data_IF_960697112612
#
_entry.id   IF_960697112612
#
_cell.length_a   1.000
_cell.length_b   1.000
_cell.length_c   1.000
_cell.angle_alpha   90.00
_cell.angle_beta   90.00
_cell.angle_gamma   90.00
#
_symmetry.space_group_name_H-M   'P 1'
#
loop_
_entity.id
_entity.type
_entity.pdbx_description
1 polymer ?
#
# COMPACT_ATOMS: atom_id res chain seq x y z
N UNK A 1 -9.78 -20.49 -18.95
CA UNK A 1 -8.45 -20.86 -18.78
C UNK A 1 -8.60 -21.36 -17.75
N UNK A 2 -8.28 -22.67 -17.41
CA UNK A 2 -8.08 -23.50 -15.82
C UNK A 2 -6.65 -22.83 -15.40
N UNK A 3 -7.01 -23.16 -13.96
CA UNK A 3 -5.93 -22.47 -12.91
C UNK A 3 -4.63 -22.82 -13.37
N UNK A 4 -4.41 -23.91 -13.82
CA UNK A 4 -3.00 -25.18 -13.96
C UNK A 4 -2.44 -24.29 -15.19
N UNK A 5 -2.85 -23.14 -15.91
CA UNK A 5 -2.68 -23.19 -17.00
C UNK A 5 -1.72 -21.14 -17.38
N UNK A 6 -2.27 -20.68 -15.68
CA UNK A 6 -1.91 -19.42 -15.96
C UNK A 6 -0.46 -18.98 -15.29
N UNK A 7 -0.10 -18.58 -16.00
CA UNK A 7 1.79 -18.35 -16.00
C UNK A 7 1.87 -17.42 -14.70
N UNK A 8 1.13 -16.69 -14.29
CA UNK A 8 1.22 -15.73 -13.21
C UNK A 8 1.00 -16.61 -11.85
N UNK A 9 0.31 -18.05 -12.19
CA UNK A 9 0.05 -18.91 -11.20
C UNK A 9 1.57 -19.23 -10.57
N UNK A 10 2.65 -19.70 -10.99
CA UNK A 10 3.68 -19.98 -10.56
C UNK A 10 4.21 -18.75 -10.03
N UNK A 11 4.22 -17.74 -10.46
CA UNK A 11 4.86 -16.64 -9.51
C UNK A 11 4.72 -16.41 -8.64
N UNK A 12 3.21 -16.53 -8.05
CA UNK A 12 2.69 -16.35 -7.12
C UNK A 12 3.10 -17.44 -6.43
N UNK A 13 3.79 -18.94 -6.46
CA UNK A 13 3.86 -20.07 -5.76
C UNK A 13 5.19 -19.46 -5.74
N UNK A 14 5.74 -19.39 -6.08
CA UNK A 14 7.45 -18.38 -6.05
C UNK A 14 7.09 -17.26 -4.92
N UNK A 15 6.31 -16.78 -5.11
CA UNK A 15 6.00 -15.76 -3.61
C UNK A 15 5.88 -16.31 -2.32
N UNK A 16 5.02 -17.57 -2.00
CA UNK A 16 4.32 -17.89 -0.73
C UNK A 16 6.08 -18.51 -0.57
N UNK A 17 6.99 -19.36 -1.31
CA UNK A 17 8.18 -19.98 -0.85
C UNK A 17 9.17 -18.49 -0.82
N UNK A 18 9.37 -17.71 -1.12
CA UNK A 18 10.12 -16.84 -0.80
C UNK A 18 9.32 -15.78 0.39
N UNK A 19 8.58 -15.79 0.38
CA UNK A 19 8.14 -15.24 2.20
C UNK A 19 8.73 -16.43 3.33
N UNK A 20 8.34 -17.66 2.82
CA UNK A 20 8.25 -18.70 4.01
C UNK A 20 10.34 -18.54 4.03
N UNK A 21 11.07 -18.70 3.04
CA UNK A 21 12.64 -18.81 3.18
C UNK A 21 13.39 -17.28 3.10
N UNK A 22 12.51 -15.79 2.38
CA UNK A 22 13.71 -14.99 2.38
C UNK A 22 12.68 -13.63 3.00
N UNK A 23 11.75 -14.20 3.97
CA UNK A 23 11.03 -12.68 4.45
C UNK A 23 10.45 -11.69 3.48
N UNK A 24 9.45 -10.70 3.81
CA UNK A 24 8.28 -10.08 2.97
C UNK A 24 9.01 -9.05 2.44
N UNK A 25 10.25 -8.42 2.48
CA UNK A 25 10.95 -7.74 1.91
C UNK A 25 11.32 -8.16 0.15
N UNK A 26 12.22 -9.51 0.46
CA UNK A 26 12.27 -10.30 -0.85
C UNK A 26 11.81 -10.54 -1.64
N UNK A 27 10.41 -11.02 -0.67
CA UNK A 27 9.12 -12.08 -1.48
C UNK A 27 8.35 -10.57 -2.41
N UNK A 28 7.92 -9.39 -1.56
CA UNK A 28 7.40 -8.41 -2.78
C UNK A 28 8.56 -8.12 -3.92
N UNK A 29 9.58 -7.69 -3.62
CA UNK A 29 10.38 -7.53 -4.47
C UNK A 29 10.65 -8.05 -5.99
N UNK A 30 10.93 -9.85 -5.78
CA UNK A 30 10.08 -10.59 -6.73
C UNK A 30 9.29 -10.88 -7.25
N UNK A 31 8.10 -10.76 -6.55
CA UNK A 31 6.75 -10.86 -7.47
C UNK A 31 6.59 -9.52 -8.03
N UNK A 32 6.94 -8.51 -7.74
CA UNK A 32 6.64 -7.17 -8.32
C UNK A 32 7.83 -7.41 -9.17
N UNK A 33 8.86 -7.51 -9.83
CA UNK A 33 9.65 -7.81 -10.77
C UNK A 33 8.81 -8.55 -11.75
N UNK A 34 8.57 -9.73 -11.17
CA UNK A 34 7.77 -10.30 -12.04
C UNK A 34 6.70 -10.73 -12.83
N UNK A 35 5.98 -9.32 -11.63
CA UNK A 35 4.72 -9.29 -12.68
C UNK A 35 4.93 -8.15 -13.64
N UNK A 36 5.87 -7.18 -13.52
CA UNK A 36 6.39 -6.59 -14.39
C UNK A 36 6.73 -7.13 -15.74
N UNK A 37 7.57 -8.28 -15.44
CA UNK A 37 7.78 -8.82 -16.38
C UNK A 37 7.15 -9.60 -17.24
N UNK A 38 6.23 -10.26 -16.84
CA UNK A 38 4.56 -10.83 -17.19
C UNK A 38 3.90 -9.70 -17.97
N UNK A 39 3.35 -8.61 -17.10
CA UNK A 39 3.06 -7.27 -18.19
C UNK A 39 4.00 -6.90 -19.19
N UNK A 40 4.70 -6.47 -19.01
CA UNK A 40 5.43 -6.27 -20.37
C UNK A 40 5.20 -6.79 -21.70
N UNK A 41 5.62 -8.58 -21.19
CA UNK A 41 5.25 -9.56 -22.38
C UNK A 41 4.14 -9.67 -22.93
N UNK A 42 3.02 -9.61 -22.48
CA UNK A 42 1.69 -10.17 -22.62
C UNK A 42 1.16 -8.81 -22.92
N UNK A 43 -0.02 -9.59 -24.21
CA UNK A 43 -1.02 -8.65 -25.06
C UNK A 43 -2.02 -8.03 -24.00
N UNK A 44 -2.18 -6.83 -23.69
CA UNK A 44 -3.36 -6.69 -22.46
C UNK A 44 -4.40 -7.10 -21.99
N UNK A 45 -5.81 -8.07 -22.78
CA UNK A 45 -5.99 -8.52 -23.10
C UNK A 45 -5.93 -9.67 -22.05
N UNK A 46 -5.19 -10.04 -22.49
CA UNK A 46 -4.28 -11.78 -21.91
C UNK A 46 -4.16 -11.60 -20.21
N UNK A 47 -3.43 -10.44 -20.36
CA UNK A 47 -2.66 -10.04 -18.84
C UNK A 47 -4.27 -9.98 -18.02
N UNK A 48 -5.49 -9.40 -17.87
CA UNK A 48 -6.72 -8.82 -17.64
C UNK A 48 -7.09 -10.42 -17.44
N UNK A 49 -7.26 -10.85 -18.64
CA UNK A 49 -7.78 -12.21 -18.27
C UNK A 49 -7.00 -13.62 -17.51
N UNK A 50 -5.66 -13.61 -17.10
CA UNK A 50 -4.86 -13.85 -16.22
C UNK A 50 -5.05 -13.45 -14.92
N UNK A 51 -4.97 -11.87 -14.67
CA UNK A 51 -5.44 -11.35 -12.93
C UNK A 51 -6.77 -11.89 -12.92
N UNK A 52 -7.55 -11.90 -13.76
CA UNK A 52 -9.15 -12.32 -12.76
C UNK A 52 -9.06 -13.77 -12.64
N UNK A 53 -8.59 -14.48 -13.02
CA UNK A 53 -8.23 -16.08 -12.23
C UNK A 53 -7.64 -15.83 -11.16
N UNK A 54 -6.45 -14.67 -10.45
CA UNK A 54 -6.04 -15.10 -9.14
C UNK A 54 -6.51 -14.88 -7.97
N UNK A 55 -7.68 -14.37 -7.89
CA UNK A 55 -8.54 -14.20 -6.37
C UNK A 55 -8.66 -15.21 -5.56
N UNK A 56 -8.77 -16.74 -6.30
CA UNK A 56 -8.49 -17.57 -4.99
C UNK A 56 -7.35 -18.43 -4.61
N UNK A 57 -6.20 -17.87 -5.57
CA UNK A 57 -4.82 -18.25 -5.53
C UNK A 57 -4.57 -17.71 -3.91
N UNK A 58 -3.60 -18.70 -2.86
CA UNK A 58 -3.29 -18.84 -1.10
C UNK A 58 -2.70 -17.75 -1.03
N UNK A 59 -1.96 -17.16 -2.18
CA UNK A 59 -0.71 -15.91 -2.23
C UNK A 59 -1.22 -14.91 -1.86
N UNK A 60 -2.99 -14.61 -2.82
CA UNK A 60 -3.53 -13.38 -2.49
C UNK A 60 -3.98 -13.23 -0.99
N UNK A 61 -4.69 -14.36 -0.73
CA UNK A 61 -4.87 -14.28 0.94
C UNK A 61 -4.11 -13.66 1.69
N UNK A 62 -2.84 -14.32 1.65
CA UNK A 62 -1.54 -13.78 2.35
C UNK A 62 -1.24 -12.54 2.19
N UNK A 63 -1.04 -12.01 1.01
CA UNK A 63 -1.07 -10.48 0.50
C UNK A 63 -1.75 -9.53 1.26
N UNK A 64 -3.88 -10.27 1.30
CA UNK A 64 -4.61 -9.21 1.52
C UNK A 64 -4.55 -9.69 3.54
N UNK A 65 -3.67 -10.32 4.31
CA UNK A 65 -3.75 -9.96 5.66
C UNK A 65 -2.61 -8.86 5.84
N UNK A 66 -2.36 -8.00 4.66
CA UNK A 66 -1.80 -6.18 5.16
C UNK A 66 -2.59 -5.82 4.93
N UNK A 67 -3.42 -5.03 5.99
CA UNK A 67 -4.23 -4.27 5.76
C UNK A 67 -4.25 -2.59 4.89
N UNK A 68 -3.31 -2.59 4.66
CA UNK A 68 -3.16 -1.23 3.85
C UNK A 68 -3.39 -2.41 2.09
N UNK A 69 -3.25 -3.27 2.00
CA UNK A 69 -3.23 -4.21 0.78
C UNK A 69 -4.36 -4.65 0.55
N UNK A 70 -5.33 -5.26 1.66
CA UNK A 70 -6.77 -5.16 1.47
C UNK A 70 -7.49 -4.52 1.16
N UNK A 71 -7.31 -3.18 2.24
CA UNK A 71 -8.45 -2.08 1.78
C UNK A 71 -7.70 -1.58 0.34
N UNK A 72 -6.86 -1.45 -0.23
CA UNK A 72 -7.09 -0.98 -1.23
C UNK A 72 -7.46 -1.64 -2.97
N UNK A 73 -7.75 -3.05 -2.37
CA UNK A 73 -8.71 -4.28 -3.13
C UNK A 73 -10.02 -4.05 -2.45
N UNK A 74 -10.32 -3.63 -1.43
CA UNK A 74 -11.77 -3.87 -1.27
C UNK A 74 -12.30 -3.15 -1.56
N UNK A 75 -11.76 -1.44 -1.00
CA UNK A 75 -12.17 0.46 -1.83
C UNK A 75 -13.29 0.40 -0.97
N UNK A 76 -13.46 0.23 1.03
CA UNK A 76 -14.45 0.34 1.62
C UNK A 76 -15.10 1.70 1.75
N UNK A 77 -14.65 3.22 1.02
CA UNK A 77 -15.12 4.05 0.65
C UNK A 77 -15.46 4.58 -0.68
N UNK A 78 -15.47 3.33 -2.03
CA UNK A 78 -16.00 2.87 -2.96
C UNK A 78 -14.91 3.00 -4.17
N UNK A 79 -13.63 3.90 -3.47
CA UNK A 79 -12.26 4.28 -4.40
C UNK A 79 -11.23 3.76 -4.66
N UNK A 80 -10.16 4.02 -4.77
CA UNK A 80 -8.45 3.46 -4.18
C UNK A 80 -7.74 4.65 -3.95
N UNK A 81 -7.32 4.15 -2.83
CA UNK A 81 -6.66 5.81 -2.51
C UNK A 81 -7.36 6.36 -1.72
N UNK A 82 -8.56 6.01 -0.79
CA UNK A 82 -8.93 6.51 0.04
C UNK A 82 -8.37 7.51 1.32
N UNK A 83 -9.13 7.90 1.96
CA UNK A 83 -8.34 9.22 3.03
C UNK A 83 -7.76 7.83 4.22
N UNK A 84 -9.02 6.83 4.48
CA UNK A 84 -8.36 5.58 4.98
C UNK A 84 -7.11 5.11 5.03
N UNK A 85 -6.64 4.50 3.39
CA UNK A 85 -5.71 4.39 2.98
C UNK A 85 -4.73 5.04 3.15
N UNK A 86 -4.60 6.14 2.42
CA UNK A 86 -3.64 7.34 3.03
C UNK A 86 -3.07 7.39 4.44
N UNK A 87 -4.15 7.30 5.19
CA UNK A 87 -3.61 6.95 6.57
C UNK A 87 -2.79 6.14 7.07
N UNK A 88 -2.68 5.24 6.52
CA UNK A 88 -1.91 3.74 6.59
C UNK A 88 -0.37 4.29 6.21
N UNK A 89 -0.49 5.05 5.10
CA UNK A 89 0.90 5.31 4.67
C UNK A 89 1.75 6.42 5.42
N UNK A 90 0.71 7.27 5.66
CA UNK A 90 0.82 8.32 6.33
C UNK A 90 1.18 7.89 7.79
N UNK A 91 0.55 7.43 8.55
CA UNK A 91 0.61 7.05 10.21
C UNK A 91 1.73 5.50 10.45
N UNK A 92 2.10 5.17 9.45
CA UNK A 92 2.37 3.44 9.36
C UNK A 92 2.30 2.20 10.44
N UNK A 93 0.56 2.92 10.97
CA UNK A 93 0.21 2.26 11.57
C UNK A 93 -0.98 1.30 11.04
N UNK A 94 -1.25 -0.10 11.42
CA UNK A 94 -2.13 -0.75 10.80
C UNK A 94 -3.58 -1.10 11.57
N UNK A 95 -3.76 0.30 12.74
CA UNK A 95 -4.49 0.95 13.54
C UNK A 95 -5.00 -0.44 14.72
N UNK A 96 -5.81 -0.45 14.69
CA UNK A 96 -6.39 -1.56 16.15
C UNK A 96 -7.35 -2.85 15.56
N UNK A 97 -7.08 -3.40 14.58
CA UNK A 97 -7.39 -3.87 14.33
C UNK A 97 -6.34 -5.74 14.13
N UNK A 98 -6.41 -6.69 14.95
CA UNK A 98 -6.05 -7.47 14.74
C UNK A 98 -4.83 -7.87 13.48
N UNK A 99 -3.59 -7.79 13.45
CA UNK A 99 -2.91 -7.90 12.40
C UNK A 99 -1.81 -9.53 12.45
N UNK A 100 -1.94 -10.50 11.46
CA UNK A 100 -1.06 -11.64 11.72
C UNK A 100 0.07 -10.85 11.68
N UNK A 101 1.53 -12.05 11.98
CA UNK A 101 3.21 -11.27 11.80
C UNK A 101 2.92 -11.13 10.19
N UNK A 102 2.84 -11.95 9.56
CA UNK A 102 2.96 -11.89 8.19
C UNK A 102 2.07 -11.00 7.40
N UNK A 103 1.34 -10.51 7.86
CA UNK A 103 0.34 -9.00 7.40
C UNK A 103 0.86 -8.19 7.71
N UNK A 104 1.68 -8.25 9.28
CA UNK A 104 2.13 -6.73 9.98
C UNK A 104 3.65 -6.86 8.80
N UNK A 105 4.38 -7.57 8.53
CA UNK A 105 5.93 -7.42 7.77
C UNK A 105 5.36 -7.52 6.47
N UNK A 106 3.96 -7.59 6.24
CA UNK A 106 3.88 -7.02 4.61
C UNK A 106 3.38 -5.25 4.69
N UNK A 107 2.43 -5.26 5.23
CA UNK A 107 2.37 -3.94 6.05
C UNK A 107 3.80 -3.33 6.04
N UNK A 108 4.77 -2.98 6.74
CA UNK A 108 5.63 -2.73 7.03
C UNK A 108 6.42 -2.48 5.67
N UNK A 109 6.56 -3.28 4.53
CA UNK A 109 7.02 -3.28 3.20
C UNK A 109 6.31 -2.50 2.63
N UNK A 110 5.08 -2.47 2.32
CA UNK A 110 3.69 -2.12 1.30
C UNK A 110 4.24 -0.24 2.26
N UNK A 111 3.97 0.04 3.37
CA UNK A 111 4.00 1.57 3.66
C UNK A 111 5.58 1.98 4.13
N UNK A 112 6.63 1.20 4.00
CA UNK A 112 8.13 1.75 3.43
C UNK A 112 8.76 2.00 2.35
N UNK A 113 7.77 1.37 1.03
CA UNK A 113 8.28 1.59 -0.26
C UNK A 113 8.89 3.27 -0.11
N UNK A 114 10.10 3.68 -1.39
CA UNK A 114 10.25 5.05 -1.83
C UNK A 114 9.11 5.98 -2.17
N UNK A 115 7.99 5.60 -2.86
CA UNK A 115 6.61 6.09 -3.23
C UNK A 115 5.50 6.31 -2.00
N UNK A 116 5.76 5.55 -1.14
CA UNK A 116 5.53 5.24 0.09
C UNK A 116 5.87 7.25 0.82
N UNK A 117 7.13 6.68 1.22
CA UNK A 117 8.20 7.69 1.94
C UNK A 117 7.46 9.13 0.93
N UNK A 118 8.07 9.22 -0.08
CA UNK A 118 8.09 10.81 -1.23
C UNK A 118 6.37 11.20 -0.69
N UNK A 119 5.39 10.50 -0.55
CA UNK A 119 3.87 10.82 -0.04
C UNK A 119 4.25 11.42 1.36
N UNK A 120 4.70 10.70 1.89
CA UNK A 120 4.84 11.43 3.25
C UNK A 120 5.65 12.60 3.55
N UNK A 121 6.53 12.96 3.11
CA UNK A 121 7.67 13.83 2.64
C UNK A 121 7.13 15.10 2.14
N UNK A 122 5.96 15.27 1.29
CA UNK A 122 5.18 16.16 0.09
C UNK A 122 4.28 16.47 1.49
N UNK A 123 3.68 15.50 2.43
CA UNK A 123 2.73 16.23 3.56
C UNK A 123 3.31 16.94 4.29
N UNK A 124 4.53 16.53 4.85
CA UNK A 124 5.33 17.59 5.45
C UNK A 124 5.93 19.16 4.80
N UNK A 125 6.14 18.65 3.76
CA UNK A 125 6.59 20.19 2.58
C UNK A 125 5.26 21.09 2.64
N UNK A 126 3.77 20.43 2.31
CA UNK A 126 2.87 21.52 2.42
C UNK A 126 2.69 21.70 3.60
N UNK A 127 2.60 20.95 4.91
CA UNK A 127 2.15 21.97 6.22
C UNK A 127 3.59 22.75 6.63
N UNK A 128 4.48 22.64 6.07
CA UNK A 128 5.62 23.73 6.12
C UNK A 128 5.37 25.22 5.39
N UNK A 129 4.74 25.03 3.94
CA UNK A 129 4.73 26.03 3.52
C UNK A 129 2.90 26.57 3.83
N UNK A 130 2.10 25.88 4.11
CA UNK A 130 1.05 26.47 4.60
C UNK A 130 1.35 27.20 5.99
N UNK A 131 2.56 26.67 6.71
CA UNK A 131 2.36 27.20 7.73
C UNK A 131 2.88 28.76 7.49
N UNK A 132 3.86 28.63 6.74
CA UNK A 132 4.96 30.02 6.17
C UNK A 132 4.00 31.23 5.78
N UNK A 133 3.01 30.66 5.06
CA UNK A 133 2.26 31.88 4.69
C UNK A 133 1.26 32.00 5.29
N UNK A 134 0.95 31.20 5.96
CA UNK A 134 -0.47 31.62 7.27
C UNK A 134 0.47 33.23 8.18
N UNK A 135 1.85 32.38 8.54
CA UNK A 135 2.21 33.56 9.50
C UNK A 135 2.44 34.73 8.92
N UNK A 136 2.71 34.98 7.18
CA UNK A 136 2.40 35.99 6.71
C UNK A 136 1.67 36.99 6.72
N UNK A 137 0.39 35.95 6.64
CA UNK A 137 -0.75 36.70 6.34
C UNK A 137 -1.74 36.41 7.58
N UNK A 138 -0.93 36.74 8.65
CA UNK A 138 -1.73 36.28 10.45
C UNK A 138 -3.12 35.31 10.18
N UNK A 139 -3.47 34.62 9.38
CA UNK A 139 -4.11 33.64 8.98
C UNK A 139 -3.83 32.76 10.44
N UNK A 140 -5.24 31.69 11.67
CA UNK A 140 -4.73 30.83 12.07
C UNK A 140 -4.43 29.52 11.38
N UNK A 141 -3.94 28.40 11.61
CA UNK A 141 -3.06 27.39 10.93
C UNK A 141 -3.95 26.53 11.28
N UNK A 142 -4.89 26.79 12.37
CA UNK A 142 -5.71 25.90 12.92
C UNK A 142 -7.09 25.35 12.02
N UNK A 143 -7.46 25.92 11.35
CA UNK A 143 -8.42 25.96 10.74
C UNK A 143 -8.57 25.53 9.40
N UNK A 144 -7.09 25.34 8.76
CA UNK A 144 -6.86 24.76 7.40
C UNK A 144 -5.73 23.48 7.46
N UNK A 145 -5.87 23.04 8.66
CA UNK A 145 -5.19 21.66 8.69
C UNK A 145 -6.21 20.39 8.47
N UNK A 146 -7.93 21.00 8.36
CA UNK A 146 -8.83 19.73 8.34
C UNK A 146 -8.23 18.89 6.83
N UNK A 147 -8.08 17.98 7.31
CA UNK A 147 -7.85 16.74 6.54
C UNK A 147 -7.66 15.68 6.79
N UNK A 148 -6.88 15.79 8.18
CA UNK A 148 -5.89 14.49 9.08
C UNK A 148 -6.96 15.10 10.47
N UNK A 149 -7.31 13.68 10.21
CA UNK A 149 -8.60 13.44 11.67
C UNK A 149 -7.86 13.48 12.92
N UNK A 150 -8.54 14.11 13.62
CA UNK A 150 -8.28 14.93 15.03
C UNK A 150 -7.20 14.02 16.11
N UNK A 151 -7.28 12.89 15.78
CA UNK A 151 -6.58 11.94 15.80
C UNK A 151 -4.65 12.14 15.83
N UNK A 152 -4.29 12.86 14.80
CA UNK A 152 -3.17 13.05 14.53
C UNK A 152 -1.97 14.37 15.16
N UNK A 153 -1.39 13.73 16.33
CA UNK A 153 -0.79 14.87 16.95
C UNK A 153 0.74 14.58 16.26
N UNK A 154 1.08 14.54 15.08
CA UNK A 154 1.92 14.60 14.12
C UNK A 154 2.80 16.07 13.73
N UNK A 155 2.02 17.16 14.01
CA UNK A 155 2.77 18.22 13.28
C UNK A 155 3.15 19.10 14.79
N UNK A 156 3.24 18.72 15.75
CA UNK A 156 3.46 19.72 17.06
C UNK A 156 4.95 18.73 17.83
N UNK A 157 5.39 18.58 17.49
CA UNK A 157 7.15 18.83 18.22
C UNK A 157 8.51 19.21 17.33
N UNK A 158 9.13 19.90 16.98
CA UNK A 158 10.11 21.04 17.44
C UNK A 158 10.64 21.51 15.72
#
# INVERSE_FOLDING_TARGET
MSATNNPLWSTLDGFQTDLQSGGAPLAIWRLASSLAQHRAAMPVEVWKASCATLGDHPAVVQLLEDPYSRDARLKPAGYAGDARTLDYVYLRDPGSQPVTSVGRALFDVSTGVPIAAAVRDRCVALAGELTRRARRHTISVASIACGCNARTTCCATN
#
